data_IF_049698529837
#
_entry.id   IF_049698529837
#
_cell.length_a   1.000
_cell.length_b   1.000
_cell.length_c   1.000
_cell.angle_alpha   90.00
_cell.angle_beta   90.00
_cell.angle_gamma   90.00
#
_symmetry.space_group_name_H-M   'P 1'
#
loop_
_entity.id
_entity.type
_entity.pdbx_description
1 polymer ?
#
# COMPACT_ATOMS: atom_id res chain seq x y z
N UNK A 1 -2.24 -29.76 14.04
CA UNK A 1 -1.29 -28.30 13.51
C UNK A 1 -2.02 -27.25 13.53
N UNK A 2 -3.05 -27.02 14.31
CA UNK A 2 -4.45 -26.19 14.45
C UNK A 2 -3.65 -25.27 15.48
N UNK A 3 -4.00 -23.95 16.01
CA UNK A 3 -3.29 -22.89 16.64
C UNK A 3 -2.16 -22.11 16.88
N UNK A 4 -1.95 -21.85 15.25
CA UNK A 4 -1.17 -20.67 14.89
C UNK A 4 -2.31 -19.80 14.72
N UNK A 5 -2.23 -18.95 16.02
CA UNK A 5 -3.79 -18.08 16.17
C UNK A 5 -4.25 -17.54 14.86
N UNK A 6 -5.27 -17.89 14.18
CA UNK A 6 -6.06 -17.41 13.40
C UNK A 6 -5.92 -15.59 13.10
N UNK A 7 -5.90 -15.25 14.16
CA UNK A 7 -5.67 -13.63 14.22
C UNK A 7 -4.45 -12.68 14.29
N UNK A 8 -3.35 -13.90 14.06
CA UNK A 8 -2.29 -13.30 14.13
C UNK A 8 -1.45 -13.17 12.83
N UNK A 9 -2.02 -13.80 11.74
CA UNK A 9 -1.79 -14.39 10.72
C UNK A 9 -3.42 -12.66 9.49
N UNK A 10 -4.56 -12.66 10.26
CA UNK A 10 -5.47 -11.87 9.98
C UNK A 10 -5.20 -10.40 9.70
N UNK A 11 -4.60 -9.99 10.97
CA UNK A 11 -4.29 -8.48 11.59
C UNK A 11 -3.47 -8.08 10.51
N UNK A 12 -2.07 -8.63 9.86
CA UNK A 12 -1.45 -8.21 8.82
C UNK A 12 -2.21 -8.46 7.33
N UNK A 13 -3.16 -9.77 6.81
CA UNK A 13 -3.52 -9.65 5.62
C UNK A 13 -4.61 -8.30 5.72
N UNK A 14 -5.20 -7.57 6.46
CA UNK A 14 -6.08 -6.33 5.98
C UNK A 14 -5.28 -5.54 5.38
N UNK A 15 -3.88 -4.84 5.71
CA UNK A 15 -3.33 -4.17 5.31
C UNK A 15 -2.72 -4.48 3.36
N UNK A 16 -2.67 -5.71 3.47
CA UNK A 16 -2.16 -6.12 2.35
C UNK A 16 -3.29 -6.53 1.11
N UNK A 17 -4.63 -6.77 1.73
CA UNK A 17 -5.61 -6.96 1.02
C UNK A 17 -5.47 -5.85 0.18
N UNK A 18 -5.91 -4.62 1.14
CA UNK A 18 -6.03 -3.03 0.89
C UNK A 18 -4.94 -2.61 -0.20
N UNK A 19 -3.44 -3.40 -0.24
CA UNK A 19 -2.58 -3.04 -1.02
C UNK A 19 -2.70 -3.62 -2.37
N UNK A 20 -3.51 -4.96 -2.43
CA UNK A 20 -3.75 -5.37 -3.81
C UNK A 20 -5.31 -4.69 -4.35
N UNK A 21 -5.53 -4.08 -3.61
CA UNK A 21 -7.18 -3.19 -3.96
C UNK A 21 -6.43 -2.04 -4.84
N UNK A 22 -4.86 -1.58 -3.93
CA UNK A 22 -4.46 -0.30 -4.54
C UNK A 22 -4.00 -0.84 -6.02
N UNK A 23 -3.35 -1.88 -5.75
CA UNK A 23 -2.56 -2.78 -7.19
C UNK A 23 -3.67 -2.38 -8.27
N UNK A 24 -4.59 -3.30 -7.86
CA UNK A 24 -5.35 -3.47 -8.71
C UNK A 24 -6.21 -2.49 -9.69
N UNK A 25 -6.88 -1.91 -8.65
CA UNK A 25 -7.48 -0.41 -8.84
C UNK A 25 -6.68 0.63 -9.37
N UNK A 26 -5.60 0.89 -9.48
CA UNK A 26 -4.32 1.56 -9.43
C UNK A 26 -3.92 1.56 -11.13
N UNK A 27 -4.05 0.19 -11.25
CA UNK A 27 -3.81 -0.31 -13.05
C UNK A 27 -4.55 -0.90 -14.20
N UNK A 28 -6.03 -0.68 -13.08
CA UNK A 28 -7.07 -0.53 -14.09
C UNK A 28 -8.28 0.27 -14.12
N UNK A 29 -9.32 0.09 -13.23
CA UNK A 29 -10.41 1.09 -13.57
C UNK A 29 -9.64 2.57 -12.98
N UNK A 30 -8.86 2.56 -11.84
CA UNK A 30 -8.27 3.75 -11.17
C UNK A 30 -7.29 4.52 -12.04
N UNK A 31 -6.58 3.99 -12.93
CA UNK A 31 -5.43 3.62 -13.94
C UNK A 31 -5.74 5.61 -14.32
N UNK A 32 -4.11 6.22 -14.38
CA UNK A 32 -3.57 7.41 -14.55
C UNK A 32 -4.13 7.50 -16.34
N UNK A 33 -3.66 8.62 -17.29
CA UNK A 33 -4.18 8.66 -18.29
C UNK A 33 -3.82 7.71 -19.70
N UNK A 34 -4.67 7.46 -20.52
CA UNK A 34 -4.49 6.12 -21.15
C UNK A 34 -3.46 6.77 -22.13
N UNK A 35 -3.03 5.12 -22.85
CA UNK A 35 -2.13 5.39 -24.04
C UNK A 35 -2.58 6.56 -24.96
N UNK A 36 -1.29 7.32 -25.61
CA UNK A 36 -1.77 7.83 -26.84
C UNK A 36 -2.21 7.44 -27.79
N UNK A 37 -3.18 8.07 -29.17
CA UNK A 37 -3.65 7.66 -30.04
C UNK A 37 -2.23 6.99 -31.22
N UNK A 38 -1.03 8.09 -30.49
CA UNK A 38 0.01 7.23 -31.51
C UNK A 38 0.94 6.06 -30.44
N UNK A 39 0.55 5.54 -30.19
CA UNK A 39 1.06 4.64 -29.03
C UNK A 39 2.42 4.68 -28.20
N UNK A 40 2.20 6.26 -28.04
CA UNK A 40 2.97 6.49 -26.71
C UNK A 40 2.81 6.57 -25.78
N UNK A 41 3.03 6.86 -24.39
CA UNK A 41 2.80 7.04 -23.59
C UNK A 41 3.15 8.50 -22.73
N UNK A 42 2.35 8.92 -21.38
CA UNK A 42 2.22 9.76 -21.09
C UNK A 42 3.36 9.69 -20.12
N UNK A 43 3.65 10.87 -19.62
CA UNK A 43 4.71 11.29 -18.19
C UNK A 43 3.94 10.67 -17.05
N UNK A 44 2.75 10.52 -17.29
CA UNK A 44 1.88 10.00 -15.41
C UNK A 44 2.20 8.68 -15.79
N UNK A 45 2.24 7.83 -16.72
CA UNK A 45 2.41 6.78 -16.92
C UNK A 45 3.80 5.87 -15.93
N UNK A 46 4.52 6.53 -16.06
CA UNK A 46 5.77 6.72 -15.15
C UNK A 46 5.37 6.35 -13.47
N UNK A 47 4.34 7.55 -13.21
CA UNK A 47 4.35 7.67 -11.71
C UNK A 47 2.84 6.71 -11.60
N UNK A 48 2.35 6.21 -12.63
CA UNK A 48 1.38 5.06 -12.31
C UNK A 48 2.29 4.18 -12.38
N UNK A 49 3.29 2.85 -12.71
CA UNK A 49 4.36 2.33 -12.38
C UNK A 49 4.70 2.19 -11.21
N UNK A 50 5.53 3.70 -10.31
CA UNK A 50 5.71 3.52 -9.82
C UNK A 50 4.99 3.31 -8.28
N UNK A 51 3.49 3.45 -8.40
CA UNK A 51 2.48 3.05 -7.54
C UNK A 51 2.20 1.75 -7.16
N UNK A 52 2.29 1.13 -8.66
CA UNK A 52 2.49 0.40 -8.58
C UNK A 52 3.38 -1.09 -8.45
N UNK A 53 4.69 -0.52 -8.09
CA UNK A 53 5.61 -1.28 -7.88
C UNK A 53 5.81 -1.05 -6.27
N UNK A 54 5.08 0.42 -5.76
CA UNK A 54 5.26 0.17 -4.28
C UNK A 54 3.79 -0.68 -3.71
N UNK A 55 3.13 -0.68 -4.43
CA UNK A 55 1.44 -1.71 -3.98
C UNK A 55 1.90 -3.27 -3.39
N UNK A 56 2.86 -3.30 -4.55
CA UNK A 56 3.41 -4.64 -5.16
C UNK A 56 4.10 -5.03 -3.75
N UNK A 57 5.79 -3.90 -3.90
CA UNK A 57 6.36 -3.47 -2.50
C UNK A 57 5.46 -3.87 -1.33
N UNK A 58 4.48 -3.05 -0.65
CA UNK A 58 3.57 -2.91 0.42
C UNK A 58 2.79 -4.70 0.83
N UNK A 59 2.67 -4.84 -0.72
CA UNK A 59 1.87 -6.34 -0.41
C UNK A 59 3.04 -7.80 0.16
N UNK A 60 4.00 -7.80 0.03
CA UNK A 60 5.66 -7.83 0.22
C UNK A 60 5.64 -8.37 1.23
N UNK A 61 5.76 -6.42 2.09
CA UNK A 61 6.05 -6.22 3.09
C UNK A 61 4.59 -7.06 4.21
N UNK A 62 3.86 -6.68 3.99
CA UNK A 62 2.27 -6.98 5.12
C UNK A 62 2.62 -8.17 4.84
N UNK A 63 2.62 -9.11 3.99
CA UNK A 63 2.39 -10.60 3.75
C UNK A 63 3.32 -11.23 4.42
N UNK A 64 5.16 -11.09 3.91
CA UNK A 64 6.08 -11.68 4.91
C UNK A 64 5.52 -11.29 6.28
N UNK A 65 5.49 -10.16 6.82
CA UNK A 65 4.85 -9.76 8.48
C UNK A 65 4.18 -11.15 8.62
N UNK A 66 3.15 -11.59 8.19
CA UNK A 66 2.25 -12.52 8.50
C UNK A 66 3.26 -13.85 8.53
N UNK A 67 4.31 -14.33 8.07
CA UNK A 67 5.46 -14.78 7.82
C UNK A 67 6.02 -15.26 9.04
N UNK A 68 6.20 -13.93 9.55
CA UNK A 68 8.08 -14.05 10.26
C UNK A 68 7.22 -14.71 11.86
N UNK A 69 7.77 -15.38 12.18
CA UNK A 69 7.71 -15.78 13.50
C UNK A 69 8.53 -14.96 14.42
N UNK A 70 9.31 -14.29 14.43
CA UNK A 70 10.76 -12.88 15.08
C UNK A 70 10.16 -12.20 15.53
N UNK A 71 9.18 -12.03 16.19
CA UNK A 71 8.95 -10.59 16.88
C UNK A 71 9.21 -9.41 16.87
N UNK A 72 10.26 -9.18 16.61
CA UNK A 72 11.22 -7.58 16.51
C UNK A 72 11.18 -7.59 15.21
N UNK A 73 11.25 -9.21 14.24
CA UNK A 73 11.67 -8.87 12.91
C UNK A 73 10.27 -8.15 12.38
N UNK A 74 9.19 -9.12 12.91
CA UNK A 74 7.82 -8.61 12.13
C UNK A 74 7.01 -7.25 12.33
N UNK A 75 8.11 -6.86 13.56
CA UNK A 75 7.60 -5.35 13.89
C UNK A 75 8.33 -4.12 13.29
N UNK A 76 9.52 -4.62 13.02
CA UNK A 76 10.18 -4.17 11.78
C UNK A 76 9.46 -3.60 10.44
N UNK A 77 9.02 -5.21 9.74
CA UNK A 77 8.50 -4.82 8.53
C UNK A 77 7.61 -4.53 8.44
N UNK A 78 6.47 -4.21 9.48
CA UNK A 78 5.33 -3.76 9.72
C UNK A 78 5.84 -2.37 9.39
N UNK A 79 6.52 -1.61 10.55
CA UNK A 79 7.20 -0.24 10.77
C UNK A 79 7.28 0.25 9.20
N UNK A 80 8.14 -0.41 8.46
CA UNK A 80 8.70 -0.11 7.44
C UNK A 80 7.63 0.23 6.02
N UNK A 81 6.62 -0.77 5.83
CA UNK A 81 5.41 -1.23 5.43
C UNK A 81 4.47 0.24 5.87
N UNK A 82 4.58 0.74 6.82
CA UNK A 82 3.67 1.24 7.30
C UNK A 82 4.62 3.03 6.98
N UNK A 83 5.64 2.82 6.98
CA UNK A 83 6.39 4.53 6.32
C UNK A 83 6.12 4.50 4.94
N UNK A 84 6.39 3.30 4.17
CA UNK A 84 6.50 2.51 2.58
C UNK A 84 4.86 3.65 2.38
N UNK A 85 3.80 2.66 3.23
CA UNK A 85 2.65 3.10 2.45
C UNK A 85 2.10 4.94 2.94
N UNK A 86 2.81 5.47 3.53
CA UNK A 86 2.68 7.22 3.72
C UNK A 86 3.55 7.85 2.54
N UNK A 87 4.46 7.45 2.13
CA UNK A 87 5.40 7.39 1.04
C UNK A 87 4.70 7.62 -0.37
N UNK A 88 3.71 6.70 -0.52
CA UNK A 88 2.59 6.06 -1.36
C UNK A 88 2.00 7.01 -1.59
N UNK A 89 1.49 8.24 -0.04
CA UNK A 89 0.16 8.90 -0.65
C UNK A 89 0.58 9.48 -1.42
N UNK A 90 2.14 10.54 -1.47
CA UNK A 90 2.87 11.46 -2.22
C UNK A 90 3.13 11.50 -3.31
N UNK A 91 3.06 10.32 -3.55
CA UNK A 91 3.27 9.72 -5.49
C UNK A 91 3.19 10.54 -6.53
N UNK A 92 1.26 10.80 -6.37
CA UNK A 92 1.23 11.16 -7.75
C UNK A 92 0.46 12.80 -7.25
N UNK A 93 1.62 13.69 -8.03
CA UNK A 93 1.67 15.11 -8.02
C UNK A 93 2.68 15.65 -6.81
N UNK A 94 3.37 14.38 -6.23
CA UNK A 94 4.26 15.21 -5.07
C UNK A 94 5.51 14.52 -5.70
N UNK A 95 6.30 13.49 -5.69
CA UNK A 95 6.87 12.86 -6.03
C UNK A 95 7.18 12.51 -7.59
N UNK A 96 6.46 12.34 -8.24
CA UNK A 96 6.07 12.50 -9.38
C UNK A 96 5.29 13.02 -10.05
N UNK A 97 5.37 13.94 -11.55
CA UNK A 97 4.54 14.79 -11.83
C UNK A 97 3.58 13.94 -13.09
N UNK A 98 2.51 14.89 -12.58
CA UNK A 98 1.30 14.27 -13.37
C UNK A 98 1.36 15.22 -14.56
N UNK A 99 0.30 14.94 -15.63
CA UNK A 99 -0.22 15.66 -16.59
C UNK A 99 -0.35 17.04 -16.26
N UNK A 100 0.04 18.36 -17.22
CA UNK A 100 0.02 19.73 -16.87
C UNK A 100 -1.78 20.14 -16.12
N UNK A 101 -2.55 19.79 -17.25
CA UNK A 101 -3.89 19.93 -16.85
C UNK A 101 -4.73 19.43 -15.69
N UNK A 102 -5.67 19.64 -15.10
CA UNK A 102 -5.89 19.53 -13.67
C UNK A 102 -7.23 18.69 -13.85
N UNK A 103 -7.83 19.13 -15.73
CA UNK A 103 -8.64 18.17 -15.44
C UNK A 103 -8.90 16.67 -16.05
N UNK A 104 -7.48 16.38 -16.38
CA UNK A 104 -7.42 14.99 -16.97
C UNK A 104 -7.03 13.96 -15.59
N UNK A 105 -7.12 12.73 -15.91
CA UNK A 105 -7.59 11.69 -15.63
C UNK A 105 -6.92 11.14 -14.24
N UNK A 106 -5.53 11.52 -14.64
CA UNK A 106 -4.23 11.48 -13.42
C UNK A 106 -4.61 12.15 -12.48
N UNK A 107 -5.19 13.61 -12.44
CA UNK A 107 -5.69 14.55 -11.34
C UNK A 107 -6.64 14.23 -10.63
N UNK A 108 -7.97 14.03 -11.58
CA UNK A 108 -9.17 13.41 -11.30
C UNK A 108 -9.77 12.39 -10.68
N UNK A 109 -8.91 10.96 -10.90
CA UNK A 109 -9.24 9.97 -10.80
C UNK A 109 -7.98 9.12 -10.14
N UNK A 110 -6.68 9.09 -10.92
CA UNK A 110 -5.82 8.18 -10.10
C UNK A 110 -5.34 8.90 -8.65
N UNK A 111 -5.37 10.11 -8.48
CA UNK A 111 -4.71 10.61 -7.47
C UNK A 111 -5.65 10.80 -6.41
N UNK A 112 -6.84 11.19 -6.30
CA UNK A 112 -7.56 10.79 -5.37
C UNK A 112 -7.55 9.10 -5.03
N UNK A 113 -7.98 8.39 -6.15
CA UNK A 113 -8.18 6.72 -5.31
C UNK A 113 -6.67 6.55 -4.60
N UNK A 114 -5.14 7.06 -5.36
CA UNK A 114 -4.30 6.13 -5.13
C UNK A 114 -4.07 6.93 -3.31
N UNK A 115 -4.79 8.56 -2.72
CA UNK A 115 -4.24 9.07 -1.83
C UNK A 115 -5.29 8.24 -0.38
N UNK A 116 -6.62 8.23 -0.88
CA UNK A 116 -7.43 7.26 -0.37
C UNK A 116 -6.91 5.87 0.11
N UNK A 117 -6.77 4.74 -0.60
CA UNK A 117 -5.77 3.70 -0.23
C UNK A 117 -5.11 3.85 0.08
N UNK A 118 -3.85 4.67 0.00
CA UNK A 118 -2.75 5.30 0.72
C UNK A 118 -2.60 5.22 2.65
N UNK A 119 -3.76 6.13 2.26
CA UNK A 119 -4.66 6.37 3.88
C UNK A 119 -4.99 4.92 4.71
N UNK A 120 -6.07 4.42 4.01
CA UNK A 120 -6.62 3.18 4.46
C UNK A 120 -5.51 2.04 4.55
N UNK A 121 -4.48 1.81 3.70
CA UNK A 121 -3.16 0.95 4.13
C UNK A 121 -2.47 1.38 5.14
N UNK A 122 -2.15 2.84 5.22
CA UNK A 122 -1.59 3.27 6.21
C UNK A 122 -2.32 3.07 7.57
N UNK A 123 -3.84 3.27 7.79
CA UNK A 123 -4.19 3.55 9.22
C UNK A 123 -4.65 1.58 9.48
N UNK A 124 -4.98 0.81 8.60
CA UNK A 124 -4.84 -0.18 8.86
C UNK A 124 -3.20 -0.49 8.86
N UNK A 125 -2.42 -0.59 8.26
CA UNK A 125 -1.13 -1.11 9.13
C UNK A 125 -0.62 -0.21 10.20
N UNK A 126 -0.64 0.71 10.92
CA UNK A 126 -0.81 1.49 12.30
C UNK A 126 -1.05 0.47 12.94
N UNK A 127 -2.86 0.61 12.75
CA UNK A 127 -3.76 -0.53 13.50
C UNK A 127 -2.90 -2.59 13.57
N UNK A 128 -2.43 -2.81 12.72
CA UNK A 128 -1.76 -3.68 12.48
C UNK A 128 -0.50 -3.85 13.88
N UNK A 129 0.28 -2.76 13.59
CA UNK A 129 1.56 -2.60 14.35
C UNK A 129 1.37 -2.32 15.63
N UNK A 130 0.44 -1.49 16.06
CA UNK A 130 -0.02 -1.12 17.77
C UNK A 130 -0.67 -2.56 18.03
N UNK A 131 -1.38 -3.18 17.72
CA UNK A 131 -1.98 -4.67 18.29
C UNK A 131 -0.82 -5.58 18.14
N UNK A 132 0.22 -5.56 17.25
CA UNK A 132 0.92 -6.91 17.81
C UNK A 132 2.16 -5.82 18.50
N UNK A 133 2.08 -4.25 18.89
CA UNK A 133 3.02 -4.38 19.98
C UNK A 133 2.50 -4.28 21.06
N UNK A 134 1.02 -4.03 21.47
CA UNK A 134 0.30 -4.16 23.01
C UNK A 134 0.23 -5.88 23.42
N UNK A 135 0.44 -6.82 22.02
CA UNK A 135 0.42 -8.87 23.04
C UNK A 135 1.87 -8.74 23.67
N UNK A 136 2.70 -7.54 23.23
CA UNK A 136 4.39 -7.80 24.21
C UNK A 136 4.14 -6.95 25.72
N UNK A 137 3.12 -6.21 25.78
CA UNK A 137 2.79 -5.48 27.00
C UNK A 137 2.05 -5.99 27.85
N UNK A 138 1.31 -7.44 27.34
CA UNK A 138 0.40 -8.66 28.21
C UNK A 138 1.85 -9.15 28.50
N UNK A 139 1.90 -9.53 30.15
CA UNK A 139 2.86 -10.98 30.02
C UNK A 139 1.88 -12.10 30.08
N UNK A 140 2.41 -13.14 29.49
CA UNK A 140 1.89 -14.18 29.41
C UNK A 140 1.85 -15.03 31.48
N UNK A 141 0.43 -15.15 31.61
CA UNK A 141 0.16 -15.48 32.45
C UNK A 141 0.56 -16.87 32.43
#
# INVERSE_FOLDING_TARGET
>A
MDTVAKKDVIIPLVPAALSALLLAGGVTVFSACEQRADGSWMHCHQCQNMVAGSAVGLIALYGASSLVKNKPARLALLALAVIASVVVFFIPGGICPLCAMKTMRCHTVFQPFVRIMSVLVAGSGIGALVASWKKDAKPSA
#
